data_IF_601431430383
#
_entry.id   IF_601431430383
#
_cell.length_a   1.000
_cell.length_b   1.000
_cell.length_c   1.000
_cell.angle_alpha   90.00
_cell.angle_beta   90.00
_cell.angle_gamma   90.00
#
_symmetry.space_group_name_H-M   'P 1'
#
loop_
_entity.id
_entity.type
_entity.pdbx_description
1 polymer ?
#
# COMPACT_ATOMS: atom_id res chain seq x y z
N UNK A 1 -24.62 -26.13 2.16
CA UNK A 1 -23.76 -26.18 2.43
C UNK A 1 -22.56 -25.38 2.99
N UNK A 2 -22.25 -25.17 4.10
CA UNK A 2 -21.67 -24.19 4.78
C UNK A 2 -20.37 -23.24 3.60
N UNK A 3 -20.36 -22.44 3.49
CA UNK A 3 -19.97 -21.20 3.02
C UNK A 3 -18.47 -20.81 4.07
N UNK A 4 -17.59 -21.64 3.98
CA UNK A 4 -16.37 -21.38 4.74
C UNK A 4 -15.69 -20.29 3.92
N UNK A 5 -15.81 -19.06 4.31
CA UNK A 5 -15.31 -17.60 4.42
C UNK A 5 -13.88 -17.59 5.26
N UNK A 6 -12.77 -18.09 4.40
CA UNK A 6 -11.18 -18.00 4.91
C UNK A 6 -10.50 -16.68 5.11
N UNK A 7 -11.22 -15.54 6.03
CA UNK A 7 -10.71 -14.72 6.84
C UNK A 7 -9.26 -15.11 7.02
N UNK A 8 -8.39 -14.33 6.14
CA UNK A 8 -6.93 -14.11 6.09
C UNK A 8 -6.71 -13.50 7.87
N UNK A 9 -6.16 -14.43 8.39
CA UNK A 9 -5.55 -14.06 9.94
C UNK A 9 -5.11 -12.49 9.83
N UNK A 10 -5.82 -11.51 10.39
CA UNK A 10 -5.04 -10.11 10.80
C UNK A 10 -3.93 -10.28 10.80
N UNK A 11 -2.73 -10.09 10.53
CA UNK A 11 -1.52 -9.87 10.65
C UNK A 11 -1.30 -8.44 11.36
N UNK A 12 -0.56 -8.60 12.61
CA UNK A 12 0.60 -7.18 13.30
C UNK A 12 1.27 -6.52 12.34
N UNK A 13 2.06 -7.88 11.83
CA UNK A 13 3.43 -6.97 11.70
C UNK A 13 3.81 -7.54 10.42
N UNK A 14 4.68 -7.29 9.86
CA UNK A 14 5.73 -8.38 8.32
C UNK A 14 4.77 -7.58 7.44
N UNK A 15 5.29 -7.68 6.15
CA UNK A 15 4.61 -7.37 4.70
C UNK A 15 3.21 -7.62 4.58
N UNK A 16 2.78 -8.36 4.75
CA UNK A 16 1.35 -8.99 4.42
C UNK A 16 0.55 -8.38 5.47
N UNK A 17 0.65 -7.24 6.66
CA UNK A 17 0.10 -6.42 7.62
C UNK A 17 0.02 -4.97 6.30
N UNK A 18 0.46 -5.01 5.56
CA UNK A 18 0.79 -3.60 4.97
C UNK A 18 0.24 -3.65 3.48
N UNK A 19 -0.91 -3.32 3.01
CA UNK A 19 -1.58 -3.40 2.17
C UNK A 19 -0.82 -1.47 1.13
N UNK A 20 -1.03 -1.38 0.11
CA UNK A 20 -0.96 0.00 -0.45
C UNK A 20 -2.41 0.26 -0.50
N UNK A 21 -2.56 1.64 0.31
CA UNK A 21 -3.57 2.29 0.18
C UNK A 21 -4.36 1.94 -1.15
N UNK A 22 -3.77 2.35 -2.80
CA UNK A 22 -4.63 2.80 -3.95
C UNK A 22 -5.25 0.90 -4.41
N UNK A 23 -3.38 0.05 -4.76
CA UNK A 23 -3.39 -1.18 -5.32
C UNK A 23 -3.97 -2.65 -4.69
N UNK A 24 -3.77 -2.57 -3.12
CA UNK A 24 -3.66 -3.34 -2.34
C UNK A 24 -3.02 -4.47 -1.97
N UNK A 25 -1.44 -3.79 -3.17
CA UNK A 25 -0.16 -4.40 -2.92
C UNK A 25 0.71 -4.82 -1.79
N UNK A 26 0.87 -6.05 -1.18
CA UNK A 26 2.32 -6.25 -0.15
C UNK A 26 3.56 -5.85 -0.80
N UNK A 27 3.92 -5.50 -1.44
CA UNK A 27 5.25 -5.26 -2.51
C UNK A 27 5.56 -3.83 -1.92
N UNK A 28 6.90 -3.27 -2.54
CA UNK A 28 7.40 -2.18 -1.87
C UNK A 28 6.80 -0.89 -1.85
N UNK A 29 6.15 -0.82 -0.48
CA UNK A 29 5.52 0.58 -0.01
C UNK A 29 6.31 1.56 1.02
N UNK A 30 5.91 2.59 -0.04
CA UNK A 30 6.49 4.08 0.66
C UNK A 30 6.00 4.27 1.75
N UNK A 31 6.43 4.02 3.24
CA UNK A 31 5.62 4.51 4.23
C UNK A 31 5.98 5.69 5.12
N UNK A 32 7.15 6.57 4.51
CA UNK A 32 7.69 7.82 4.47
C UNK A 32 6.36 8.97 4.32
N UNK A 33 6.13 9.74 5.31
CA UNK A 33 5.10 11.09 5.18
C UNK A 33 3.55 10.36 5.86
N UNK A 34 3.51 8.88 6.26
CA UNK A 34 2.30 8.37 6.09
C UNK A 34 1.35 8.11 5.25
N UNK A 35 2.03 7.99 3.98
CA UNK A 35 1.72 7.65 2.50
C UNK A 35 0.77 6.12 1.98
N UNK A 36 1.42 5.28 2.57
CA UNK A 36 1.39 3.80 2.80
C UNK A 36 1.00 3.60 1.03
N UNK A 37 1.54 3.73 0.28
CA UNK A 37 1.42 3.57 -1.33
C UNK A 37 2.65 2.57 -1.60
N UNK A 38 2.23 2.05 -2.70
CA UNK A 38 2.87 1.24 -3.64
C UNK A 38 4.51 2.38 -4.50
N UNK A 39 5.04 2.11 -5.01
CA UNK A 39 6.35 2.61 -5.89
C UNK A 39 5.42 3.12 -6.94
N UNK A 40 4.57 2.31 -7.31
CA UNK A 40 4.06 2.85 -8.93
C UNK A 40 3.05 3.88 -8.83
N UNK A 41 2.31 3.74 -8.10
CA UNK A 41 0.93 4.38 -7.29
C UNK A 41 1.24 5.85 -6.80
N UNK A 42 2.72 5.73 -6.08
CA UNK A 42 3.16 7.36 -5.67
C UNK A 42 3.63 7.93 -7.17
N UNK A 43 4.28 7.16 -8.34
CA UNK A 43 5.17 7.90 -8.89
C UNK A 43 3.79 8.79 -10.00
N UNK A 44 2.32 8.00 -10.12
CA UNK A 44 1.17 8.72 -10.48
C UNK A 44 0.56 9.69 -9.55
N UNK A 45 0.83 9.80 -8.22
CA UNK A 45 0.17 10.63 -7.39
C UNK A 45 1.48 11.51 -6.70
N UNK A 46 2.53 11.35 -6.73
CA UNK A 46 3.19 12.58 -6.39
C UNK A 46 3.26 13.80 -7.38
N UNK A 47 2.57 14.32 -8.21
CA UNK A 47 2.01 15.51 -9.12
C UNK A 47 1.42 15.87 -8.65
N UNK A 48 -0.10 15.52 -8.10
CA UNK A 48 -1.17 15.74 -7.04
C UNK A 48 -1.24 16.45 -6.26
N UNK A 49 -0.01 15.32 -5.04
CA UNK A 49 0.50 15.38 -3.80
C UNK A 49 1.39 17.15 -3.51
N UNK A 50 1.56 17.46 -4.75
CA UNK A 50 2.80 18.81 -4.75
C UNK A 50 4.35 18.17 -5.03
N UNK A 51 4.71 16.86 -5.31
CA UNK A 51 6.05 16.59 -5.29
C UNK A 51 6.46 16.80 -6.43
N UNK A 52 7.76 18.07 -6.67
CA UNK A 52 8.26 18.39 -7.86
C UNK A 52 9.54 17.83 -7.54
N UNK A 53 9.96 17.18 -8.85
CA UNK A 53 11.52 15.88 -9.21
C UNK A 53 12.04 17.59 -9.54
N UNK A 54 12.87 17.96 -8.26
CA UNK A 54 14.30 19.00 -8.79
C UNK A 54 15.21 18.43 -9.25
N UNK A 55 15.83 17.04 -9.26
CA UNK A 55 16.68 16.11 -10.17
C UNK A 55 16.25 15.35 -10.73
#
# INVERSE_FOLDING_TARGET
>A
MSEKSQQRKERKFGKGSRPCRRCGSYGPIIRRYGLMLCRQCFREVAEKLGFKKYN
#
